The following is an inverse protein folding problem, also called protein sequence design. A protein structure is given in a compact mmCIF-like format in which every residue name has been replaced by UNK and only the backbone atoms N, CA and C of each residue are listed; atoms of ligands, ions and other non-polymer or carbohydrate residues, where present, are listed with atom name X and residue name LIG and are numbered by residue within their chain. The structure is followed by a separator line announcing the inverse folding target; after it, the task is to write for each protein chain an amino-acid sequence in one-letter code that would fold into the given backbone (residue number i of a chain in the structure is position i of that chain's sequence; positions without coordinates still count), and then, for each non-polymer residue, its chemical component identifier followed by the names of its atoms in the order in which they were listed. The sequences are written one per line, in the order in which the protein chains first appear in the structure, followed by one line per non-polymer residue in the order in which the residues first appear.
data_IF_595121201811
#
_entry.id   IF_595121201811
#
_cell.length_a   1.000
_cell.length_b   1.000
_cell.length_c   1.000
_cell.angle_alpha   90.00
_cell.angle_beta   90.00
_cell.angle_gamma   90.00
#
_symmetry.space_group_name_H-M   'P 1'
#
loop_
_entity.id
_entity.type
_entity.pdbx_description
1 polymer ?
#
# COMPACT_ATOMS: atom_id res chain seq x y z
N UNK A 1 -19.12 -35.18 -3.88
CA UNK A 1 -17.74 -34.39 -4.07
C UNK A 1 -18.41 -32.94 -4.33
N UNK A 2 -18.20 -32.15 -3.99
CA UNK A 2 -18.83 -30.49 -4.42
C UNK A 2 -17.00 -29.58 -4.79
N UNK A 3 -16.61 -30.33 -5.35
CA UNK A 3 -15.13 -29.47 -5.86
C UNK A 3 -15.41 -27.64 -5.98
N UNK A 4 -15.83 -27.21 -4.59
CA UNK A 4 -15.10 -26.00 -4.82
C UNK A 4 -14.05 -25.08 -5.37
N UNK A 5 -13.97 -24.50 -6.89
CA UNK A 5 -12.87 -24.50 -7.65
C UNK A 5 -12.90 -22.85 -7.30
N UNK A 6 -12.56 -22.16 -6.18
CA UNK A 6 -12.13 -20.69 -5.90
C UNK A 6 -10.93 -20.26 -6.91
N UNK A 7 -11.73 -19.87 -8.26
CA UNK A 7 -11.00 -18.90 -8.71
C UNK A 7 -10.39 -18.15 -8.28
N UNK A 8 -8.84 -17.70 -7.85
CA UNK A 8 -7.83 -16.86 -7.27
C UNK A 8 -8.41 -15.88 -8.39
N UNK A 9 -9.33 -15.06 -7.86
CA UNK A 9 -10.22 -13.77 -8.48
C UNK A 9 -9.31 -12.70 -7.67
N UNK A 10 -8.23 -11.73 -8.73
CA UNK A 10 -7.28 -11.18 -8.15
C UNK A 10 -8.00 -10.12 -8.14
N UNK A 11 -8.09 -9.25 -6.42
CA UNK A 11 -8.57 -8.48 -5.80
C UNK A 11 -9.43 -6.86 -6.79
N UNK A 12 -10.14 -6.62 -6.99
CA UNK A 12 -10.53 -5.08 -6.99
C UNK A 12 -9.40 -4.21 -7.40
N UNK A 13 -8.79 -3.32 -7.92
CA UNK A 13 -7.64 -2.30 -7.90
C UNK A 13 -8.00 -1.84 -6.91
N UNK A 14 -9.68 -0.83 -6.14
CA UNK A 14 -9.87 -0.53 -5.25
C UNK A 14 -9.58 -0.97 -4.30
N UNK A 15 -9.60 -2.10 -4.20
CA UNK A 15 -9.70 -2.97 -2.98
C UNK A 15 -7.97 -3.01 -2.57
N UNK A 16 -7.06 -3.35 -3.61
CA UNK A 16 -5.99 -3.43 -3.61
C UNK A 16 -5.22 -1.71 -3.12
N UNK A 17 -5.43 -0.61 -3.58
CA UNK A 17 -5.71 0.73 -3.66
C UNK A 17 -5.59 0.82 -1.92
N UNK A 18 -7.07 0.24 -1.66
CA UNK A 18 -7.65 0.80 0.56
C UNK A 18 -6.35 -0.12 0.97
N UNK A 19 -6.09 -1.10 0.81
CA UNK A 19 -5.31 -1.47 1.46
C UNK A 19 -3.31 -1.11 1.40
N UNK A 20 -3.24 -0.68 0.10
CA UNK A 20 -1.70 -0.03 0.21
C UNK A 20 -2.04 1.24 0.68
N UNK A 21 -3.11 2.12 0.54
CA UNK A 21 -3.44 3.79 1.29
C UNK A 21 -3.56 3.08 3.30
N UNK A 22 -3.70 2.24 3.59
CA UNK A 22 -3.85 2.03 4.86
C UNK A 22 -2.55 0.97 5.39
N UNK A 23 -1.53 0.53 4.41
CA UNK A 23 -0.63 -0.02 4.96
C UNK A 23 0.88 0.90 5.26
N UNK A 24 0.45 2.53 4.07
CA UNK A 24 1.70 3.05 3.96
C UNK A 24 1.11 3.96 5.01
N UNK A 25 -0.43 4.09 5.75
CA UNK A 25 -0.70 5.47 6.04
C UNK A 25 -0.72 6.74 5.67
N UNK A 26 -1.25 6.80 4.31
CA UNK A 26 -1.36 7.82 3.39
C UNK A 26 -2.35 8.43 4.06
N UNK A 27 -2.10 9.75 4.05
CA UNK A 27 -2.80 11.16 4.35
C UNK A 27 -4.48 11.11 3.78
N UNK A 28 -5.71 9.91 4.67
CA UNK A 28 -6.91 10.07 4.11
C UNK A 28 -7.41 11.87 2.98
N UNK A 29 -7.20 12.43 3.83
CA UNK A 29 -7.05 14.12 2.58
C UNK A 29 -7.10 14.31 1.63
N UNK A 30 -5.46 13.21 1.46
CA UNK A 30 -4.80 13.41 0.05
C UNK A 30 -5.32 11.96 -0.70
N UNK A 31 -5.96 11.23 -0.10
CA UNK A 31 -6.84 9.74 -0.68
C UNK A 31 -8.58 9.65 -0.97
N UNK A 32 -8.71 10.56 -0.20
CA UNK A 32 -10.06 10.51 -0.51
C UNK A 32 -10.69 12.47 -0.42
N UNK A 33 -10.91 12.50 -1.63
CA UNK A 33 -11.35 13.70 -1.73
C UNK A 33 -12.68 13.71 -1.37
N UNK A 34 -13.01 14.52 -0.28
CA UNK A 34 -14.62 14.58 0.42
C UNK A 34 -15.82 14.50 -0.36
N UNK A 35 -16.30 13.29 -0.91
CA UNK A 35 -17.51 12.82 -1.38
C UNK A 35 -17.58 11.26 -1.09
N UNK A 36 -18.73 11.76 -0.47
CA UNK A 36 -19.31 10.42 1.10
C UNK A 36 -20.24 9.27 0.31
N UNK A 37 -19.19 9.02 -0.98
CA UNK A 37 -20.06 7.86 -1.61
C UNK A 37 -19.03 7.23 -2.69
N UNK A 38 -18.97 5.99 -2.43
CA UNK A 38 -18.37 5.23 -2.95
C UNK A 38 -18.76 5.14 -4.49
N UNK A 39 -18.61 5.96 -5.21
CA UNK A 39 -18.76 6.07 -6.67
C UNK A 39 -17.68 5.43 -7.45
N UNK A 40 -18.01 4.95 -8.62
CA UNK A 40 -16.90 4.58 -9.21
C UNK A 40 -15.96 5.61 -9.76
N UNK A 41 -16.24 7.20 -9.82
CA UNK A 41 -14.69 8.22 -9.94
C UNK A 41 -14.17 8.23 -8.68
N UNK A 42 -14.77 7.78 -7.35
CA UNK A 42 -14.01 7.98 -6.02
C UNK A 42 -13.42 6.43 -6.02
N UNK A 43 -13.50 5.47 -6.20
CA UNK A 43 -12.53 4.27 -6.23
C UNK A 43 -11.26 4.73 -7.39
N UNK A 44 -11.92 4.86 -8.40
CA UNK A 44 -10.60 5.55 -9.36
C UNK A 44 -9.91 6.74 -8.99
N UNK A 45 -10.07 7.66 -8.08
CA UNK A 45 -9.42 8.59 -7.53
C UNK A 45 -8.07 8.14 -6.76
N UNK A 46 -8.98 7.14 -5.89
CA UNK A 46 -8.29 6.77 -4.35
C UNK A 46 -7.30 5.55 -5.28
N UNK A 47 -7.38 5.39 -6.30
CA UNK A 47 -6.34 4.39 -7.07
C UNK A 47 -5.43 5.16 -7.90
N UNK A 48 -5.86 6.36 -8.49
CA UNK A 48 -4.95 7.45 -8.92
C UNK A 48 -3.33 8.07 -7.90
N UNK A 49 -4.32 8.24 -6.89
CA UNK A 49 -3.87 8.71 -5.83
C UNK A 49 -2.80 7.84 -5.37
N UNK A 50 -3.21 6.66 -5.06
CA UNK A 50 -2.23 5.61 -4.36
C UNK A 50 -1.12 5.21 -5.13
N UNK A 51 -1.25 5.32 -6.63
CA UNK A 51 -0.38 5.00 -7.66
C UNK A 51 0.79 6.24 -7.83
N UNK A 52 0.11 7.44 -7.37
CA UNK A 52 0.97 8.52 -7.77
C UNK A 52 1.68 8.55 -6.20
N UNK A 53 1.50 8.30 -5.03
CA UNK A 53 2.34 7.90 -3.81
C UNK A 53 2.82 7.40 -3.73
N UNK A 54 2.77 6.31 -4.03
CA UNK A 54 3.87 4.89 -4.14
C UNK A 54 4.86 5.49 -4.92
N UNK A 55 4.31 5.78 -5.92
CA UNK A 55 5.49 5.82 -7.38
C UNK A 55 6.66 6.77 -6.80
N UNK A 56 6.04 7.98 -6.04
CA UNK A 56 7.11 9.21 -5.39
C UNK A 56 7.75 8.49 -4.25
N UNK A 57 7.47 7.49 -3.13
CA UNK A 57 8.10 6.81 -2.45
C UNK A 57 9.03 5.93 -3.14
N UNK A 58 8.43 5.44 -3.73
CA UNK A 58 9.57 4.56 -4.75
C UNK A 58 10.98 5.19 -5.25
N UNK A 59 10.43 6.21 -5.84
CA UNK A 59 11.66 7.19 -6.25
C UNK A 59 12.57 8.01 -5.40
N UNK A 60 11.96 8.22 -4.15
CA UNK A 60 12.51 9.02 -2.55
C UNK A 60 13.82 7.36 -2.11
N UNK A 61 12.83 6.35 -2.61
CA UNK A 61 13.82 4.97 -1.84
C UNK A 61 14.54 4.87 -2.38
N UNK A 62 14.63 4.85 -3.59
CA UNK A 62 15.62 4.85 -4.74
C UNK A 62 17.03 5.49 -4.85
N UNK A 63 17.00 6.61 -4.84
CA UNK A 63 17.62 8.37 -4.67
C UNK A 63 18.07 8.14 -3.09
N UNK A 64 17.48 7.42 -2.20
CA UNK A 64 18.29 7.15 -0.71
C UNK A 64 18.85 6.01 -0.51
N UNK A 65 18.51 5.08 -1.43
CA UNK A 65 19.38 3.99 -1.70
C UNK A 65 20.81 3.90 -2.48
N UNK A 66 20.67 4.90 -3.60
CA UNK A 66 22.04 5.02 -4.10
C UNK A 66 23.25 6.19 -3.79
N UNK A 67 22.52 7.00 -2.47
CA UNK A 67 23.72 7.70 -1.86
C UNK A 67 24.94 6.27 -0.98
N UNK A 68 26.04 7.05 -0.61
CA UNK A 68 26.78 6.13 -0.23
C UNK A 68 26.67 6.13 1.35
N UNK A 69 27.28 5.05 2.27
CA UNK A 69 27.24 4.87 3.52
C UNK A 69 26.08 3.46 3.63
N UNK A 70 26.37 2.79 4.94
CA UNK A 70 25.55 1.94 5.19
C UNK A 70 23.80 2.43 5.37
N UNK A 71 22.88 1.80 4.91
CA UNK A 71 21.28 1.49 5.24
C UNK A 71 20.77 1.32 6.40
N UNK A 72 20.21 2.04 6.87
CA UNK A 72 19.67 1.60 8.64
C UNK A 72 18.87 0.49 8.22
N UNK A 73 18.93 -0.38 9.10
CA UNK A 73 17.32 -1.29 8.96
C UNK A 73 16.38 -1.12 9.10
N UNK A 74 15.52 -0.02 9.60
CA UNK A 74 14.43 0.70 9.34
C UNK A 74 14.62 0.72 7.92
N UNK A 75 15.35 1.45 7.49
CA UNK A 75 14.92 1.72 5.98
C UNK A 75 15.07 0.47 4.78
N UNK A 76 15.77 -0.69 5.22
CA UNK A 76 15.16 -2.22 4.57
C UNK A 76 14.07 -2.63 5.02
N UNK A 77 13.66 -2.99 6.08
CA UNK A 77 12.32 -3.11 6.11
C UNK A 77 11.03 -2.10 4.91
N UNK A 78 11.43 -1.02 5.03
CA UNK A 78 10.81 0.30 4.34
C UNK A 78 10.80 0.00 3.26
N UNK A 79 11.74 -0.46 2.51
CA UNK A 79 12.02 -1.10 1.02
C UNK A 79 11.29 -2.49 0.81
N UNK A 80 11.02 -3.51 2.00
CA UNK A 80 10.39 -4.36 1.67
C UNK A 80 8.96 -4.48 1.88
N UNK A 81 8.35 -3.25 2.15
CA UNK A 81 7.06 -2.71 2.53
C UNK A 81 6.51 -1.95 1.02
N UNK A 82 7.39 -1.33 0.16
CA UNK A 82 7.61 -0.82 -0.48
C UNK A 82 7.37 -1.68 -2.49
N UNK A 83 7.90 -3.10 -1.75
CA UNK A 83 7.92 -3.63 -2.66
C UNK A 83 6.73 -4.83 -2.89
N UNK A 84 6.07 -4.69 -1.41
CA UNK A 84 4.73 -5.40 -1.20
C UNK A 84 3.61 -4.47 -1.81
N UNK A 85 3.85 -3.43 -1.60
CA UNK A 85 3.00 -1.99 -2.42
C UNK A 85 2.56 -2.47 -3.64
N UNK A 86 4.07 -2.24 -4.18
CA UNK A 86 3.74 -2.42 -5.41
C UNK A 86 3.41 -3.87 -6.12
N UNK A 87 3.58 -4.87 -5.41
CA UNK A 87 3.57 -6.32 -6.01
C UNK A 87 1.59 -6.67 -5.75
N UNK A 88 1.36 -5.59 -5.02
CA UNK A 88 0.08 -5.71 -4.41
C UNK A 88 -1.34 -4.64 -5.54
N UNK A 89 -0.26 -3.87 -6.18
CA UNK A 89 -0.69 -2.75 -6.68
C UNK A 89 -0.89 -3.07 -8.46
N UNK A 90 0.28 -3.99 -8.18
CA UNK A 90 0.50 -4.96 -10.33
C UNK A 90 -0.75 -5.72 -9.62
N UNK A 91 -1.10 -6.39 -9.01
CA UNK A 91 -1.81 -8.23 -8.92
C UNK A 91 -0.99 -9.04 -8.79
N UNK A 92 -0.11 -9.22 -9.01
CA UNK A 92 1.02 -10.09 -8.57
C UNK A 92 0.78 -10.67 -7.20
N UNK A 93 0.64 -10.30 -5.80
CA UNK A 93 -0.18 -10.29 -4.82
C UNK A 93 -1.08 -9.79 -4.22
N UNK A 94 -1.72 -10.64 -3.76
CA UNK A 94 -3.40 -10.30 -3.13
C UNK A 94 -3.04 -9.40 -1.86
N UNK A 95 -3.75 -8.29 -1.60
CA UNK A 95 -3.57 -7.77 -0.11
C UNK A 95 -4.41 -8.76 0.76
N UNK A 96 -4.24 -8.77 2.25
CA UNK A 96 -4.53 -9.13 3.20
C UNK A 96 -6.32 -8.62 2.93
N UNK A 97 -7.29 -9.80 3.24
CA UNK A 97 -8.55 -9.45 3.23
C UNK A 97 -8.96 -8.36 4.69
N UNK A 98 -9.96 -7.94 4.59
CA UNK A 98 -9.99 -6.60 6.09
C UNK A 98 -10.57 -7.85 6.63
N UNK A 99 -10.98 -7.83 8.09
CA UNK A 99 -11.30 -8.27 9.30
C UNK A 99 -12.87 -8.21 9.07
N UNK A 100 -13.73 -9.13 10.09
CA UNK A 100 -14.73 -9.24 10.00
C UNK A 100 -16.05 -7.65 10.27
N UNK A 101 -14.94 -6.75 10.84
CA UNK A 101 -14.94 -5.09 10.89
C UNK A 101 -14.57 -4.20 9.40
N UNK A 102 -14.28 -4.74 8.68
CA UNK A 102 -14.04 -4.32 7.40
C UNK A 102 -12.43 -3.51 7.46
N UNK A 103 -11.38 -3.70 8.65
CA UNK A 103 -10.39 -3.18 9.00
C UNK A 103 -8.92 -4.36 8.59
N UNK A 104 -7.76 -3.48 8.35
CA UNK A 104 -6.87 -4.30 8.05
C UNK A 104 -6.10 -4.82 9.27
N UNK A 105 -5.57 -5.47 8.91
CA UNK A 105 -4.20 -6.25 9.96
C UNK A 105 -2.88 -6.55 9.46
N UNK A 106 -2.02 -5.60 10.42
CA UNK A 106 -0.35 -6.18 9.48
C UNK A 106 -0.08 -7.61 10.10
N UNK A 107 -0.52 -8.74 10.14
CA UNK A 107 -0.45 -10.10 10.16
C UNK A 107 1.07 -10.61 9.58
N UNK A 108 1.33 -10.17 8.38
CA UNK A 108 3.35 -10.35 8.07
C UNK A 108 4.04 -9.44 7.96
N UNK A 109 3.82 -8.81 9.11
CA UNK A 109 4.97 -7.66 9.96
C UNK A 109 5.84 -6.40 9.46
N UNK A 110 5.00 -6.17 8.21
CA UNK A 110 5.44 -4.98 7.33
C UNK A 110 5.53 -3.68 8.23
N UNK A 111 6.46 -2.72 7.82
CA UNK A 111 6.42 -1.64 8.76
C UNK A 111 5.38 -0.71 8.24
N UNK A 112 4.31 -0.39 8.64
CA UNK A 112 3.45 0.96 7.88
C UNK A 112 3.79 2.14 8.69
N UNK A 113 3.23 3.52 7.30
CA UNK A 113 4.07 4.45 7.54
C UNK A 113 5.09 4.47 6.41
N UNK A 114 5.48 5.91 5.72
CA UNK A 114 6.47 6.38 5.19
C UNK A 114 7.90 6.49 6.12
N UNK A 115 8.87 6.50 5.46
CA UNK A 115 10.22 6.42 6.00
C UNK A 115 10.83 7.97 5.56
N UNK A 116 11.19 8.85 7.26
CA UNK A 116 11.99 10.01 6.75
C UNK A 116 13.15 9.87 7.21
N UNK A 117 14.28 9.85 6.39
CA UNK A 117 15.65 10.09 6.53
C UNK A 117 16.17 10.87 7.60
N UNK A 118 15.26 11.88 7.72
CA UNK A 118 16.24 13.06 9.08
C UNK A 118 15.31 13.29 10.70
N UNK A 119 14.60 11.83 10.73
CA UNK A 119 14.25 11.34 12.16
C UNK A 119 12.59 11.22 12.67
N UNK A 120 11.93 10.17 12.87
CA UNK A 120 10.42 10.16 13.48
C UNK A 120 9.86 9.51 12.22
N UNK A 121 9.31 8.52 12.61
CA UNK A 121 8.42 7.45 12.04
C UNK A 121 7.05 8.87 12.55
N UNK A 122 6.16 8.58 11.68
CA UNK A 122 4.55 9.25 11.50
C UNK A 122 3.90 8.85 10.93
#
# INVERSE_FOLDING_TARGET
MKSNSRARTVAPKPERARYVAWLLRLDPSKVYRIAPDATAAGNQHLVDCVFDQLQRLVEEAARFKSKPGPKPPRFLWYLRTLEHCCAVMSGTTEPLPPNEHGEFENKDGYRCGTYRPEGGDV
#
